data_IF_286250935291
#
_entry.id   IF_286250935291
#
_cell.length_a   1.000
_cell.length_b   1.000
_cell.length_c   1.000
_cell.angle_alpha   90.00
_cell.angle_beta   90.00
_cell.angle_gamma   90.00
#
_symmetry.space_group_name_H-M   'P 1'
#
loop_
_entity.id
_entity.type
_entity.pdbx_description
1 polymer ?
#
# COMPACT_ATOMS: atom_id res chain seq x y z
N UNK A 1 -21.00 -23.79 6.36
CA UNK A 1 -20.55 -23.50 5.29
C UNK A 1 -19.31 -23.18 5.36
N UNK A 2 -18.19 -24.30 4.81
CA UNK A 2 -17.05 -24.14 5.13
C UNK A 2 -16.65 -23.29 4.31
N UNK A 3 -15.73 -22.15 4.18
CA UNK A 3 -15.28 -20.74 3.06
C UNK A 3 -14.31 -22.07 2.43
N UNK A 4 -14.65 -21.31 1.39
CA UNK A 4 -13.91 -21.61 0.40
C UNK A 4 -12.30 -21.21 0.52
N UNK A 5 -11.79 -22.60 0.51
CA UNK A 5 -10.11 -22.11 0.88
C UNK A 5 -9.35 -21.54 -0.75
N UNK A 6 -9.15 -19.79 -0.49
CA UNK A 6 -8.62 -18.98 -1.54
C UNK A 6 -7.19 -20.13 -1.44
N UNK A 7 -7.09 -20.09 -3.04
CA UNK A 7 -6.46 -20.52 -3.79
C UNK A 7 -5.40 -19.61 -4.52
N UNK A 8 -4.05 -19.10 -3.99
CA UNK A 8 -3.35 -18.22 -4.66
C UNK A 8 -2.44 -18.91 -6.13
N UNK A 9 -3.31 -18.56 -6.97
CA UNK A 9 -2.93 -18.76 -8.34
C UNK A 9 -1.61 -17.84 -9.06
N UNK A 10 -1.20 -16.79 -8.79
CA UNK A 10 -0.44 -15.93 -9.17
C UNK A 10 0.33 -15.00 -7.65
N UNK A 11 1.52 -14.76 -8.34
CA UNK A 11 2.42 -13.92 -7.51
C UNK A 11 2.18 -13.05 -6.53
N UNK A 12 2.16 -13.18 -5.28
CA UNK A 12 1.69 -12.18 -4.10
C UNK A 12 2.67 -10.89 -3.85
N UNK A 13 2.10 -9.76 -3.67
CA UNK A 13 3.22 -8.55 -3.60
C UNK A 13 2.30 -7.64 -2.59
N UNK A 14 2.93 -6.88 -1.76
CA UNK A 14 2.77 -6.21 -0.73
C UNK A 14 3.11 -4.66 -0.89
N UNK A 15 2.10 -4.07 -1.70
CA UNK A 15 2.73 -2.86 -1.88
C UNK A 15 1.73 -1.49 -1.08
N UNK A 16 1.60 -0.56 -1.01
CA UNK A 16 1.35 0.49 -0.19
C UNK A 16 1.36 1.90 -0.87
N UNK A 17 0.27 3.11 -0.36
CA UNK A 17 0.25 4.34 -1.20
C UNK A 17 0.83 5.30 0.19
N UNK A 18 2.28 6.05 0.13
CA UNK A 18 2.74 6.54 0.93
C UNK A 18 2.68 8.43 0.54
N UNK A 19 3.07 9.09 1.03
CA UNK A 19 2.95 10.93 0.76
C UNK A 19 2.21 11.62 1.66
N UNK A 20 2.13 13.00 1.28
CA UNK A 20 1.54 13.91 2.48
C UNK A 20 0.39 13.84 2.71
N UNK A 21 -0.50 14.22 3.61
CA UNK A 21 -2.19 14.27 3.47
C UNK A 21 -2.48 14.89 2.59
N UNK A 22 -3.87 14.97 2.50
CA UNK A 22 -4.75 15.80 1.01
C UNK A 22 -3.95 15.59 -0.37
N UNK A 23 -3.08 15.07 -0.61
CA UNK A 23 -2.03 14.30 -1.85
C UNK A 23 -3.25 13.39 -2.43
N UNK A 24 -4.10 12.26 -1.71
CA UNK A 24 -5.03 12.21 -2.35
C UNK A 24 -4.92 10.42 -2.07
N UNK A 25 -4.18 9.68 -1.30
CA UNK A 25 -3.70 8.57 -1.29
C UNK A 25 -4.80 7.69 -1.27
N UNK A 26 -5.45 7.75 -0.57
CA UNK A 26 -7.21 7.21 -0.19
C UNK A 26 -7.62 7.26 -1.32
N UNK A 27 -7.80 8.50 -1.83
CA UNK A 27 -8.69 8.84 -3.30
C UNK A 27 -7.80 8.03 -4.14
N UNK A 28 -6.63 7.88 -4.67
CA UNK A 28 -5.87 6.34 -5.42
C UNK A 28 -6.30 5.02 -5.27
N UNK A 29 -6.36 4.96 -3.84
CA UNK A 29 -6.71 3.44 -3.83
C UNK A 29 -7.87 2.95 -3.75
N UNK A 30 -8.97 3.88 -3.74
CA UNK A 30 -10.41 3.64 -3.99
C UNK A 30 -9.93 3.73 -5.73
N UNK A 31 -9.81 4.51 -6.41
CA UNK A 31 -9.85 4.73 -7.81
C UNK A 31 -9.21 3.09 -8.28
N UNK A 32 -7.99 2.63 -7.91
CA UNK A 32 -7.28 1.14 -8.21
C UNK A 32 -8.58 0.85 -7.98
N UNK A 33 -8.96 0.10 -6.95
CA UNK A 33 -10.10 -1.01 -6.92
C UNK A 33 -11.20 -0.78 -7.68
N UNK A 34 -11.38 0.61 -7.89
CA UNK A 34 -12.56 0.54 -8.88
C UNK A 34 -12.19 0.34 -10.37
N UNK A 35 -11.82 0.81 -10.37
CA UNK A 35 -11.07 0.45 -12.14
C UNK A 35 -10.70 -0.73 -12.46
N UNK A 36 -9.90 -1.61 -11.69
CA UNK A 36 -10.09 -3.28 -11.63
C UNK A 36 -11.40 -4.11 -11.32
N UNK A 37 -11.94 -3.74 -10.38
CA UNK A 37 -13.35 -4.33 -10.12
C UNK A 37 -14.17 -3.86 -11.67
N UNK A 38 -14.20 -3.12 -12.42
CA UNK A 38 -14.94 -3.02 -13.86
C UNK A 38 -14.19 -4.34 -14.90
N UNK A 39 -13.07 -4.64 -14.42
CA UNK A 39 -12.48 -5.94 -15.03
C UNK A 39 -12.35 -7.27 -14.44
N UNK A 40 -12.89 -6.73 -13.31
CA UNK A 40 -13.39 -8.36 -12.77
C UNK A 40 -12.46 -8.84 -11.23
N UNK A 41 -10.92 -7.94 -11.55
CA UNK A 41 -9.57 -8.35 -10.85
C UNK A 41 -9.95 -7.87 -9.19
N UNK A 42 -11.09 -7.39 -8.93
CA UNK A 42 -11.31 -6.43 -7.38
C UNK A 42 -12.69 -6.31 -6.97
N UNK A 43 -12.38 -6.44 -6.06
CA UNK A 43 -13.69 -5.68 -4.89
C UNK A 43 -13.45 -4.41 -5.26
N UNK A 44 -15.05 -3.62 -5.67
CA UNK A 44 -14.77 -2.16 -5.33
C UNK A 44 -14.66 -2.00 -4.40
N UNK A 45 -14.05 -0.96 -3.03
CA UNK A 45 -13.79 -0.97 -2.01
C UNK A 45 -14.22 0.99 -1.78
N UNK A 46 -15.65 1.80 -1.56
CA UNK A 46 -15.42 2.60 -1.45
C UNK A 46 -14.79 3.70 -0.79
N UNK A 47 -14.69 4.42 -0.86
CA UNK A 47 -13.51 5.62 -0.05
C UNK A 47 -13.81 5.92 1.41
N UNK A 48 -15.18 5.78 1.33
CA UNK A 48 -15.99 5.46 3.19
C UNK A 48 -15.61 4.45 3.73
N UNK A 49 -15.26 3.05 2.93
CA UNK A 49 -15.13 1.88 3.59
C UNK A 49 -13.37 1.66 3.70
N UNK A 50 -12.59 2.19 3.32
CA UNK A 50 -11.34 2.60 3.34
C UNK A 50 -10.80 3.23 4.72
N UNK A 51 -11.36 4.02 4.98
CA UNK A 51 -11.44 5.28 6.49
C UNK A 51 -12.64 4.60 6.93
N UNK A 52 -12.53 3.90 7.95
CA UNK A 52 -13.67 3.27 8.55
C UNK A 52 -14.43 3.52 9.60
N UNK A 53 -13.22 4.15 10.55
CA UNK A 53 -13.42 4.85 11.94
C UNK A 53 -13.72 5.94 12.06
N UNK A 54 -15.29 6.30 12.92
CA UNK A 54 -15.79 7.94 12.97
C UNK A 54 -15.08 8.83 13.01
N UNK A 55 -13.62 8.52 13.43
CA UNK A 55 -13.03 9.80 13.58
C UNK A 55 -12.22 10.18 12.09
N UNK A 56 -11.74 9.38 11.42
CA UNK A 56 -10.98 9.52 10.10
C UNK A 56 -12.37 9.88 9.33
N UNK A 57 -13.38 9.79 9.23
CA UNK A 57 -14.24 10.54 8.77
C UNK A 57 -14.87 11.55 8.83
N UNK A 58 -14.71 11.98 10.09
CA UNK A 58 -15.08 13.26 10.59
C UNK A 58 -13.83 14.36 10.32
N UNK A 59 -12.57 13.61 10.19
CA UNK A 59 -11.52 14.62 9.88
C UNK A 59 -11.36 14.66 8.49
N UNK A 60 -11.67 13.59 8.11
CA UNK A 60 -11.42 13.51 6.24
C UNK A 60 -10.12 13.00 5.93
N UNK A 61 -9.36 12.25 7.42
CA UNK A 61 -7.65 12.04 6.79
C UNK A 61 -7.44 11.03 7.59
N UNK A 62 -6.70 9.82 7.00
CA UNK A 62 -6.55 8.32 7.16
C UNK A 62 -5.75 8.51 8.83
N UNK A 63 -6.10 7.26 9.79
CA UNK A 63 -5.24 7.69 11.08
C UNK A 63 -4.86 6.49 10.73
N UNK A 64 -5.36 5.33 10.49
CA UNK A 64 -5.22 4.03 10.60
C UNK A 64 -4.48 3.50 9.71
N UNK A 65 -3.87 2.09 9.23
CA UNK A 65 -3.78 2.03 7.56
C UNK A 65 -4.89 0.84 7.87
N UNK A 66 -5.54 0.94 6.35
CA UNK A 66 -6.21 0.18 5.79
C UNK A 66 -5.69 -0.80 4.99
N UNK A 67 -6.32 -1.69 4.73
CA UNK A 67 -5.73 -2.76 3.77
C UNK A 67 -6.82 -3.33 2.88
N UNK A 68 -6.64 -3.17 1.47
CA UNK A 68 -7.22 -4.23 0.61
C UNK A 68 -6.93 -4.77 -0.27
N UNK A 69 -7.74 -5.17 -0.94
CA UNK A 69 -7.01 -6.52 -2.15
C UNK A 69 -7.69 -6.88 -3.32
N UNK A 70 -6.22 -7.01 -4.18
CA UNK A 70 -6.93 -6.87 -5.76
C UNK A 70 -5.54 -7.85 -6.48
N UNK A 71 -6.17 -7.64 -8.14
CA UNK A 71 -5.58 -8.28 -8.53
C UNK A 71 -4.96 -8.03 -9.92
N UNK A 72 -3.90 -8.27 -10.39
CA UNK A 72 -3.76 -7.35 -12.07
C UNK A 72 -3.84 -8.86 -12.99
N UNK A 73 -3.64 -9.24 -14.24
CA UNK A 73 -3.54 -10.07 -14.83
C UNK A 73 -2.37 -10.82 -14.59
N UNK A 74 -1.05 -10.13 -13.82
CA UNK A 74 0.16 -10.91 -13.62
C UNK A 74 0.19 -11.19 -11.90
N UNK A 75 -0.22 -10.79 -11.01
CA UNK A 75 -0.20 -10.35 -9.64
C UNK A 75 -1.30 -10.25 -8.97
N UNK A 76 -1.21 -10.43 -7.92
CA UNK A 76 -1.94 -10.31 -6.48
C UNK A 76 -1.45 -9.13 -5.51
N UNK A 77 -2.32 -8.34 -5.32
CA UNK A 77 -1.47 -7.44 -4.56
C UNK A 77 -2.27 -7.36 -3.24
N UNK A 78 -1.76 -7.14 -1.84
CA UNK A 78 -2.35 -6.61 -0.70
C UNK A 78 -1.84 -4.76 -0.77
N UNK A 79 -2.90 -4.06 -0.90
CA UNK A 79 -2.76 -2.94 -0.63
C UNK A 79 -2.56 -2.19 0.63
N UNK A 80 -1.38 -1.50 1.02
CA UNK A 80 -1.77 -1.04 2.72
C UNK A 80 -2.06 0.33 2.23
N UNK A 81 -3.04 1.52 3.00
CA UNK A 81 -3.10 2.52 2.49
C UNK A 81 -2.69 3.27 3.83
N UNK A 82 -1.61 4.38 3.34
CA UNK A 82 -0.67 4.76 5.23
C UNK A 82 -1.26 5.81 5.24
N UNK A 83 -1.49 6.52 6.58
CA UNK A 83 -1.91 8.00 6.86
C UNK A 83 -0.41 8.69 6.92
N UNK A 84 -1.11 9.88 6.24
CA UNK A 84 -0.17 11.24 5.41
C UNK A 84 0.27 12.46 6.20
N UNK A 85 -0.82 12.23 7.58
CA UNK A 85 -0.70 13.48 8.82
C UNK A 85 0.57 13.25 9.52
N UNK A 86 1.47 13.80 9.90
CA UNK A 86 2.65 13.45 10.92
C UNK A 86 2.34 13.04 12.56
N UNK A 87 1.08 13.72 12.37
CA UNK A 87 0.62 12.81 14.22
C UNK A 87 0.61 11.06 14.21
N UNK A 88 0.04 10.43 12.81
CA UNK A 88 0.55 9.22 12.79
C UNK A 88 1.42 8.81 11.91
N UNK A 89 2.66 9.27 11.93
CA UNK A 89 3.68 8.66 11.42
C UNK A 89 4.05 7.42 11.81
N UNK A 90 3.94 6.50 13.26
CA UNK A 90 4.15 5.32 13.85
C UNK A 90 3.26 4.68 13.11
N UNK A 91 2.17 5.03 12.63
CA UNK A 91 1.14 4.17 11.78
C UNK A 91 1.93 3.61 9.86
N UNK A 92 2.10 5.43 9.87
CA UNK A 92 2.84 5.01 8.55
C UNK A 92 3.77 3.85 8.34
N UNK A 93 4.58 3.86 9.66
CA UNK A 93 6.03 3.15 9.60
C UNK A 93 5.99 2.02 10.10
N UNK A 94 4.64 1.46 10.62
CA UNK A 94 4.44 -0.02 10.62
C UNK A 94 3.67 -0.84 9.40
N UNK A 95 3.03 0.40 8.46
CA UNK A 95 2.67 0.14 7.33
C UNK A 95 3.15 -0.26 6.64
N UNK A 96 4.07 0.72 6.25
CA UNK A 96 5.71 0.42 5.35
C UNK A 96 6.50 -0.33 5.69
N UNK A 97 6.50 -0.43 6.83
CA UNK A 97 7.55 -2.16 7.07
C UNK A 97 6.62 -3.93 6.21
N UNK A 98 5.49 -3.29 6.11
CA UNK A 98 4.95 -4.74 5.24
C UNK A 98 5.09 -4.56 4.00
N UNK A 99 5.33 -3.11 2.64
CA UNK A 99 5.51 -2.80 1.43
C UNK A 99 7.05 -3.97 0.99
N UNK A 100 6.73 -4.48 -0.13
CA UNK A 100 7.59 -5.21 -0.95
C UNK A 100 7.69 -4.19 -2.09
N UNK A 101 7.12 -3.03 -2.03
CA UNK A 101 7.44 -1.74 -2.62
C UNK A 101 6.25 -0.60 -2.57
N UNK A 102 5.88 0.17 -2.17
CA UNK A 102 5.47 1.70 -2.44
C UNK A 102 5.28 2.32 -3.42
N UNK A 103 3.67 3.04 -3.64
CA UNK A 103 3.49 4.44 -4.32
C UNK A 103 3.15 5.88 -3.65
N UNK A 104 4.37 6.03 -3.63
CA UNK A 104 4.30 7.54 -3.57
C UNK A 104 3.63 8.19 -3.77
N UNK A 105 2.47 9.31 -3.71
CA UNK A 105 1.62 9.90 -4.16
C UNK A 105 2.01 11.47 -3.88
N UNK A 106 1.87 12.42 -4.79
CA UNK A 106 2.23 13.74 -4.93
C UNK A 106 1.68 14.77 -5.72
N UNK A 107 0.79 15.80 -5.00
CA UNK A 107 -0.42 16.27 -6.11
C UNK A 107 0.93 17.22 -6.59
N UNK A 108 0.33 16.81 -7.91
CA UNK A 108 1.05 18.43 -9.21
C UNK A 108 0.81 19.72 -8.47
N UNK A 109 0.34 20.06 -8.00
CA UNK A 109 -0.39 21.88 -7.99
C UNK A 109 0.74 21.92 -6.58
N UNK A 110 1.08 21.27 -5.36
CA UNK A 110 1.54 21.31 -4.34
C UNK A 110 2.92 20.99 -4.39
N UNK A 111 3.57 20.17 -5.14
CA UNK A 111 4.72 19.52 -5.63
C UNK A 111 4.63 18.60 -3.93
N UNK A 112 6.60 18.28 -3.18
CA UNK A 112 7.10 17.27 -2.67
C UNK A 112 6.88 18.47 -1.04
N UNK A 113 5.90 18.18 -0.62
CA UNK A 113 5.54 18.81 0.75
C UNK A 113 6.53 18.27 1.70
N UNK A 114 6.54 18.65 3.22
CA UNK A 114 7.37 18.11 4.23
C UNK A 114 6.85 16.53 4.85
N UNK A 115 5.96 16.32 4.85
CA UNK A 115 5.51 14.45 5.08
C UNK A 115 6.09 13.93 3.87
N UNK A 116 5.96 14.46 2.67
CA UNK A 116 6.55 13.79 1.60
C UNK A 116 7.63 13.63 2.04
N UNK A 117 8.98 14.13 2.36
CA UNK A 117 10.34 13.62 2.18
C UNK A 117 10.50 13.16 3.43
N UNK A 118 9.64 13.52 4.73
CA UNK A 118 9.65 12.32 6.17
C UNK A 118 9.28 10.99 5.09
N UNK A 119 8.18 10.92 4.54
CA UNK A 119 7.63 9.25 4.18
C UNK A 119 8.81 8.58 2.90
N UNK A 120 9.75 9.20 2.65
CA UNK A 120 10.33 8.77 1.46
C UNK A 120 11.65 8.33 2.77
N UNK A 121 12.09 9.31 3.48
CA UNK A 121 13.07 8.66 4.25
C UNK A 121 12.89 7.54 5.62
N UNK A 122 11.61 7.41 5.82
CA UNK A 122 11.09 6.18 6.99
C UNK A 122 10.80 5.25 6.14
N UNK A 123 10.41 5.14 4.99
CA UNK A 123 10.08 4.12 3.73
C UNK A 123 11.61 3.66 3.89
N UNK A 124 12.90 4.68 3.57
CA UNK A 124 13.99 3.51 3.21
C UNK A 124 14.59 3.06 4.24
N UNK A 125 14.16 3.82 5.53
CA UNK A 125 14.72 3.29 6.77
C UNK A 125 14.18 1.86 7.23
N UNK A 126 13.11 1.94 6.99
CA UNK A 126 12.13 0.54 7.23
C UNK A 126 12.80 -0.44 6.08
N UNK A 127 13.27 -0.39 5.21
CA UNK A 127 13.40 -0.86 4.09
C UNK A 127 13.11 -1.29 3.09
N UNK A 128 11.95 -0.49 2.59
CA UNK A 128 10.77 -0.55 1.55
C UNK A 128 11.93 -0.65 0.06
N UNK A 129 11.86 -1.36 -0.61
CA UNK A 129 12.89 -1.27 -1.69
C UNK A 129 12.95 -0.53 -2.92
N UNK A 130 11.57 -0.65 -3.20
CA UNK A 130 11.02 0.10 -4.56
C UNK A 130 9.89 1.31 -4.25
N UNK A 131 10.04 2.10 -5.03
CA UNK A 131 9.12 3.45 -5.13
C UNK A 131 8.90 3.56 -6.69
N UNK A 132 7.40 3.56 -6.70
CA UNK A 132 6.34 3.92 -8.20
C UNK A 132 6.17 5.24 -7.20
N UNK A 133 6.15 6.12 -8.67
CA UNK A 133 5.29 7.42 -8.36
C UNK A 133 4.33 7.81 -8.83
N UNK A 134 3.03 8.12 -8.26
CA UNK A 134 1.80 9.04 -8.56
C UNK A 134 1.60 10.66 -8.81
N UNK A 135 2.30 11.36 -9.65
CA UNK A 135 1.78 12.70 -9.74
C UNK A 135 0.57 12.70 -9.59
N UNK A 136 -0.50 12.95 -9.06
CA UNK A 136 -1.59 13.04 -8.84
C UNK A 136 -2.57 14.98 -9.22
N UNK A 137 -3.53 14.55 -9.14
CA UNK A 137 -4.06 16.39 -9.29
C UNK A 137 -3.54 16.77 -10.02
N UNK A 138 -3.37 16.19 -11.49
CA UNK A 138 -3.43 17.10 -12.91
C UNK A 138 -4.24 17.88 -13.51
N UNK A 139 -5.43 17.55 -13.21
CA UNK A 139 -6.69 18.01 -13.48
C UNK A 139 -6.70 19.91 -12.60
N UNK A 140 -6.01 19.81 -12.10
CA UNK A 140 -5.37 21.20 -10.94
C UNK A 140 -4.49 22.28 -11.95
N UNK A 141 -3.46 21.92 -13.03
CA UNK A 141 -2.57 22.05 -13.44
C UNK A 141 -2.36 22.60 -15.00
N UNK A 142 -3.20 23.41 -15.58
CA UNK A 142 -2.91 23.92 -16.70
C UNK A 142 -1.27 24.22 -16.99
N UNK A 143 -0.67 24.16 -16.88
CA UNK A 143 0.85 24.67 -17.27
C UNK A 143 2.07 23.68 -17.58
N UNK A 144 2.24 22.89 -18.65
CA UNK A 144 3.34 21.62 -18.44
C UNK A 144 4.44 21.76 -18.42
N UNK A 145 4.82 23.02 -17.80
CA UNK A 145 6.19 23.57 -17.33
C UNK A 145 6.31 23.28 -15.68
N UNK A 146 5.16 23.35 -14.75
CA UNK A 146 4.96 23.07 -14.20
C UNK A 146 4.63 21.44 -13.45
N UNK A 147 4.59 20.88 -14.61
CA UNK A 147 4.51 19.37 -14.24
C UNK A 147 5.70 18.78 -14.42
N UNK A 148 6.39 19.39 -15.42
CA UNK A 148 7.77 18.87 -15.37
C UNK A 148 8.89 19.70 -14.40
N UNK A 149 8.55 20.72 -13.54
CA UNK A 149 9.26 20.98 -12.65
C UNK A 149 9.23 20.45 -11.42
N UNK A 150 7.95 20.11 -11.02
CA UNK A 150 7.59 18.71 -9.72
C UNK A 150 8.07 17.67 -10.03
N UNK A 151 7.94 17.20 -11.47
CA UNK A 151 8.75 15.76 -11.68
C UNK A 151 10.20 15.71 -11.38
N UNK A 152 10.71 16.84 -11.59
CA UNK A 152 12.25 17.31 -11.56
C UNK A 152 12.67 16.61 -9.88
N UNK A 153 11.88 17.98 -8.90
CA UNK A 153 12.05 18.28 -7.57
C UNK A 153 11.50 16.98 -6.97
N UNK A 154 10.80 15.81 -7.65
CA UNK A 154 10.55 14.20 -6.91
C UNK A 154 11.80 13.43 -7.68
N UNK A 155 12.56 13.67 -8.64
CA UNK A 155 13.84 12.91 -8.81
C UNK A 155 15.08 13.31 -8.07
N UNK A 156 14.83 14.74 -7.90
CA UNK A 156 15.81 15.02 -6.87
C UNK A 156 15.86 14.40 -5.81
N UNK A 157 14.65 14.41 -5.18
CA UNK A 157 14.17 14.27 -3.70
C UNK A 157 14.22 12.57 -3.69
N UNK A 158 14.40 11.99 -4.00
CA UNK A 158 13.91 10.46 -4.34
C UNK A 158 15.60 10.23 -4.26
N UNK A 159 16.71 10.94 -5.27
CA UNK A 159 17.93 10.93 -5.33
C UNK A 159 18.52 10.96 -4.03
N UNK A 160 18.09 12.16 -2.91
CA UNK A 160 19.03 12.67 -1.96
C UNK A 160 18.57 11.40 -0.87
N UNK A 161 17.44 10.88 -0.97
CA UNK A 161 17.29 9.78 0.24
C UNK A 161 17.23 7.82 -0.59
N UNK A 162 18.80 8.32 -1.47
CA UNK A 162 18.99 7.46 -2.02
C UNK A 162 18.08 5.85 -2.96
N UNK A 163 16.88 6.36 -3.41
CA UNK A 163 16.23 5.90 -4.67
C UNK A 163 16.71 6.08 -5.89
N UNK A 164 16.54 5.44 -6.40
CA UNK A 164 17.22 5.78 -7.81
C UNK A 164 16.30 6.57 -8.84
N UNK A 165 16.03 7.85 -8.61
CA UNK A 165 14.77 9.08 -8.41
C UNK A 165 14.92 8.86 -10.64
N UNK A 166 16.17 8.95 -11.62
CA UNK A 166 16.19 8.98 -12.80
C UNK A 166 15.14 7.83 -13.22
N UNK A 167 16.00 6.63 -12.78
CA UNK A 167 15.12 5.32 -13.47
C UNK A 167 13.98 5.20 -12.67
N UNK A 168 13.29 5.79 -11.09
CA UNK A 168 11.91 5.76 -11.21
C UNK A 168 10.88 5.70 -11.89
N UNK A 169 9.89 4.80 -12.14
CA UNK A 169 8.58 5.22 -12.88
C UNK A 169 7.19 6.82 -12.45
N UNK A 170 7.29 7.98 -13.03
CA UNK A 170 6.70 8.58 -12.55
C UNK A 170 5.44 8.97 -13.25
N UNK A 171 4.10 8.35 -12.94
CA UNK A 171 3.08 8.13 -13.90
C UNK A 171 1.74 9.40 -13.34
N UNK A 172 1.58 10.26 -14.73
CA UNK A 172 0.47 11.56 -13.80
C UNK A 172 -0.96 11.29 -14.55
N UNK A 173 -1.47 11.84 -13.33
CA UNK A 173 -2.77 11.55 -13.70
C UNK A 173 -3.80 12.08 -12.24
N UNK A 174 -4.72 12.12 -12.72
CA UNK A 174 -6.03 12.41 -11.69
C UNK A 174 -7.03 11.23 -11.25
N UNK A 175 -6.40 10.80 -9.98
CA UNK A 175 -7.06 9.59 -9.17
C UNK A 175 -8.40 10.25 -8.60
N UNK A 176 -9.18 11.55 -8.81
CA UNK A 176 -10.52 12.24 -8.31
C UNK A 176 -11.10 11.85 -9.77
N UNK A 177 -10.64 12.31 -10.98
CA UNK A 177 -11.56 11.63 -12.44
C UNK A 177 -11.65 10.35 -12.60
N UNK A 178 -10.65 9.55 -12.19
CA UNK A 178 -10.93 8.31 -12.38
C UNK A 178 -12.38 7.87 -10.72
N UNK A 179 -11.85 8.38 -9.75
CA UNK A 179 -12.80 7.39 -9.17
C UNK A 179 -14.10 8.00 -9.10
N UNK A 180 -14.46 9.20 -9.80
CA UNK A 180 -15.63 10.41 -9.60
C UNK A 180 -16.77 9.81 -11.21
N UNK A 181 -15.30 8.84 -12.26
CA UNK A 181 -16.37 8.93 -13.15
C UNK A 181 -17.28 7.62 -13.29
N UNK A 182 -18.03 8.29 -14.38
CA UNK A 182 -19.74 7.16 -14.21
C UNK A 182 -19.19 6.25 -15.58
N UNK A 183 -18.39 6.54 -16.07
CA UNK A 183 -17.91 5.25 -17.35
C UNK A 183 -17.81 3.71 -16.74
N UNK A 184 -19.00 2.71 -17.58
CA UNK A 184 -18.52 1.09 -17.12
C UNK A 184 -17.76 0.77 -18.28
N UNK A 185 -16.48 2.00 -19.10
CA UNK A 185 -15.91 1.44 -20.41
C UNK A 185 -14.53 1.18 -19.74
N UNK A 186 -13.72 -0.27 -18.99
CA UNK A 186 -12.45 0.00 -18.51
C UNK A 186 -11.04 0.67 -18.99
N UNK A 187 -11.45 0.88 -20.20
CA UNK A 187 -10.66 1.52 -21.47
C UNK A 187 -10.78 3.29 -21.69
N UNK A 188 -11.57 3.58 -20.66
CA UNK A 188 -12.06 4.95 -20.97
C UNK A 188 -10.86 5.82 -20.41
N UNK A 189 -10.87 7.21 -21.03
CA UNK A 189 -9.43 7.91 -21.06
C UNK A 189 -9.11 8.50 -19.39
N UNK A 190 -10.46 8.24 -18.89
CA UNK A 190 -10.21 9.03 -16.79
C UNK A 190 -9.36 7.78 -16.39
N UNK A 191 -9.42 6.89 -17.01
CA UNK A 191 -8.79 5.18 -16.35
C UNK A 191 -7.14 4.87 -16.60
N UNK A 192 -7.23 5.71 -17.59
CA UNK A 192 -5.54 4.89 -18.68
C UNK A 192 -4.25 5.38 -17.25
N UNK A 193 -4.35 6.53 -16.77
CA UNK A 193 -3.57 7.19 -15.60
C UNK A 193 -3.22 5.56 -14.54
N UNK A 194 -4.56 5.35 -14.33
CA UNK A 194 -4.71 3.49 -13.23
C UNK A 194 -3.95 2.76 -13.81
N UNK A 195 -4.38 2.29 -14.97
CA UNK A 195 -3.80 1.51 -15.66
C UNK A 195 -2.18 1.58 -15.56
N UNK A 196 -1.64 2.79 -16.56
CA UNK A 196 -0.81 3.26 -16.54
C UNK A 196 0.70 2.95 -15.31
N UNK A 197 0.05 3.09 -13.80
CA UNK A 197 0.14 3.08 -12.43
C UNK A 197 0.59 1.41 -12.29
N UNK A 198 -1.11 1.13 -12.27
CA UNK A 198 -0.55 -0.92 -12.19
C UNK A 198 0.51 -1.27 -13.41
N UNK A 199 0.26 -1.07 -14.17
CA UNK A 199 1.52 -1.72 -15.30
C UNK A 199 3.52 -1.18 -14.85
N UNK A 200 2.93 -0.05 -14.24
CA UNK A 200 4.37 0.23 -13.67
C UNK A 200 4.93 -0.40 -12.81
N UNK A 201 4.02 -0.11 -11.74
CA UNK A 201 4.10 -1.36 -10.36
C UNK A 201 4.05 -2.59 -10.70
N UNK A 202 3.89 -3.31 -11.87
CA UNK A 202 3.75 -4.64 -12.03
C UNK A 202 5.21 -5.07 -12.84
N UNK A 203 5.62 -3.95 -13.79
CA UNK A 203 7.44 -4.19 -14.14
C UNK A 203 8.10 -3.21 -13.34
N UNK A 204 7.94 -2.36 -12.48
CA UNK A 204 8.97 -1.68 -11.97
C UNK A 204 9.59 -2.72 -10.39
N UNK A 205 8.50 -3.07 -9.69
CA UNK A 205 8.50 -3.40 -8.33
C UNK A 205 8.34 -5.34 -8.73
N UNK A 206 9.98 -6.07 -8.16
CA UNK A 206 10.05 -7.56 -8.97
C UNK A 206 8.88 -8.12 -7.79
N UNK A 207 9.05 -9.54 -8.26
CA UNK A 207 7.83 -10.66 -6.92
C UNK A 207 9.20 -10.90 -6.04
N UNK A 208 8.74 -10.58 -4.93
CA UNK A 208 9.85 -10.79 -3.75
C UNK A 208 10.02 -12.07 -3.57
N UNK A 209 11.41 -12.31 -3.32
CA UNK A 209 12.05 -13.75 -3.38
C UNK A 209 11.37 -14.59 -1.57
N UNK A 210 10.43 -15.08 -1.32
CA UNK A 210 10.06 -15.37 -0.28
C UNK A 210 10.73 -16.62 0.26
N UNK A 211 11.47 -16.46 1.45
CA UNK A 211 12.94 -17.74 1.79
C UNK A 211 11.41 -18.34 2.55
N UNK A 212 10.42 -19.29 1.67
CA UNK A 212 9.93 -20.27 2.67
C UNK A 212 9.98 -21.60 3.41
N UNK A 213 11.66 -22.00 2.86
CA UNK A 213 12.36 -23.10 3.58
C UNK A 213 13.29 -22.56 4.71
N UNK A 214 12.96 -21.92 4.90
CA UNK A 214 13.89 -20.48 6.34
C UNK A 214 12.57 -21.24 7.94
N UNK A 215 13.02 -21.36 8.77
CA UNK A 215 12.63 -21.28 9.94
C UNK A 215 11.32 -19.94 10.30
N UNK A 216 9.56 -20.61 10.92
CA UNK A 216 9.03 -19.43 10.49
C UNK A 216 9.27 -18.22 11.22
N UNK A 217 8.81 -16.67 10.93
CA UNK A 217 9.83 -15.73 11.35
C UNK A 217 8.15 -15.03 11.07
N UNK A 218 7.91 -14.17 12.05
CA UNK A 218 6.46 -13.10 12.14
C UNK A 218 6.61 -12.04 12.85
N UNK A 219 7.19 -10.79 12.90
CA UNK A 219 6.88 -10.33 13.74
C UNK A 219 5.05 -9.62 13.97
N UNK A 220 5.29 -9.63 15.20
CA UNK A 220 3.81 -9.08 15.50
C UNK A 220 4.05 -7.74 15.41
N UNK A 221 2.28 -7.57 15.06
CA UNK A 221 2.11 -6.09 14.52
C UNK A 221 0.84 -5.31 15.62
N UNK A 222 0.08 -6.45 15.41
CA UNK A 222 -1.07 -6.24 16.48
C UNK A 222 -1.84 -7.08 16.98
N UNK A 223 -2.13 -7.13 18.13
CA UNK A 223 -3.01 -8.33 19.13
C UNK A 223 -4.31 -7.96 19.64
N UNK A 224 -5.27 -8.94 19.07
CA UNK A 224 -6.38 -8.37 19.49
C UNK A 224 -7.24 -9.93 19.90
N UNK A 225 -8.47 -10.17 20.61
CA UNK A 225 -9.20 -11.00 21.28
C UNK A 225 -10.49 -11.21 20.26
N UNK A 226 -10.72 -12.43 19.69
CA UNK A 226 -11.89 -12.89 18.80
C UNK A 226 -12.73 -13.53 19.91
N UNK A 227 -13.97 -13.43 20.27
CA UNK A 227 -14.91 -14.26 21.23
C UNK A 227 -14.98 -15.97 20.84
N UNK A 228 -14.68 -16.44 20.92
CA UNK A 228 -14.40 -18.16 20.66
C UNK A 228 -13.79 -18.26 20.11
N UNK A 229 -12.94 -17.96 19.72
CA UNK A 229 -11.47 -17.83 18.87
C UNK A 229 -9.94 -17.86 19.89
N UNK A 230 -9.90 -16.50 20.69
CA UNK A 230 -8.97 -16.52 21.14
C UNK A 230 -8.22 -15.04 21.05
N UNK A 231 -6.91 -14.94 21.31
CA UNK A 231 -5.92 -14.29 21.06
C UNK A 231 -5.33 -14.29 19.41
N UNK A 232 -5.90 -13.56 18.97
CA UNK A 232 -4.85 -13.15 17.52
C UNK A 232 -4.20 -12.15 17.36
N UNK A 233 -2.95 -12.84 16.81
CA UNK A 233 -1.69 -11.54 16.52
C UNK A 233 -2.33 -11.67 15.04
N UNK A 234 -1.45 -10.77 14.56
CA UNK A 234 -1.42 -10.19 13.13
C UNK A 234 -0.23 -10.03 12.88
N UNK A 235 0.64 -9.66 11.85
CA UNK A 235 1.71 -9.57 11.42
C UNK A 235 2.05 -9.93 9.56
N UNK A 236 3.50 -9.30 9.39
CA UNK A 236 3.75 -9.90 7.80
C UNK A 236 5.10 -11.28 8.34
N UNK A 237 4.11 -12.38 7.65
CA UNK A 237 5.55 -13.38 7.72
C UNK A 237 6.80 -13.17 6.64
N UNK A 238 7.64 -12.83 7.36
CA UNK A 238 9.30 -12.63 7.00
C UNK A 238 9.93 -14.11 6.37
N UNK A 239 9.69 -14.75 6.86
CA UNK A 239 10.29 -15.77 6.51
C UNK A 239 9.49 -17.37 6.66
N UNK A 240 9.85 -18.98 6.38
CA UNK A 240 9.31 -19.62 6.43
C UNK A 240 7.69 -19.78 6.28
N UNK A 241 7.18 -21.16 6.87
CA UNK A 241 6.05 -21.43 6.89
C UNK A 241 5.29 -21.81 7.93
N UNK A 242 3.94 -21.80 7.96
CA UNK A 242 3.01 -21.78 8.96
C UNK A 242 1.71 -22.24 8.88
N UNK A 243 1.49 -23.80 9.47
CA UNK A 243 0.10 -24.42 9.37
C UNK A 243 -0.65 -24.63 10.79
N UNK A 244 -2.17 -24.77 10.93
CA UNK A 244 -2.81 -24.96 11.56
C UNK A 244 -2.21 -26.35 12.71
N UNK A 245 -2.24 -26.25 14.02
CA UNK A 245 -1.69 -27.46 14.60
C UNK A 245 -0.03 -27.45 15.07
N UNK A 246 0.73 -26.65 14.46
CA UNK A 246 2.07 -26.29 14.77
C UNK A 246 2.47 -25.46 15.71
N UNK A 247 3.33 -25.95 16.17
CA UNK A 247 3.57 -25.16 17.42
C UNK A 247 5.11 -23.84 16.98
N UNK A 248 4.66 -22.26 17.52
CA UNK A 248 5.75 -21.55 17.27
C UNK A 248 6.14 -20.92 19.06
N UNK A 249 7.39 -20.76 18.79
CA UNK A 249 7.49 -19.78 20.02
C UNK A 249 7.51 -18.33 20.12
N UNK A 250 6.97 -17.86 20.53
CA UNK A 250 7.08 -15.98 21.01
C UNK A 250 7.86 -15.47 22.06
N UNK A 251 8.77 -15.14 20.85
CA UNK A 251 9.77 -14.19 21.34
C UNK A 251 9.49 -12.67 21.82
N UNK A 252 10.37 -12.20 22.53
CA UNK A 252 9.83 -10.71 23.15
C UNK A 252 10.99 -10.00 23.63
N UNK A 253 10.24 -9.03 24.53
CA UNK A 253 11.08 -8.35 25.31
C UNK A 253 11.39 -9.04 26.82
N UNK A 254 11.28 -10.44 26.71
CA UNK A 254 11.27 -10.82 28.02
C UNK A 254 11.85 -12.35 27.58
N UNK A 255 13.02 -12.87 28.78
CA UNK A 255 14.17 -13.98 28.60
C UNK A 255 13.26 -15.43 28.19
N UNK A 256 12.08 -15.01 28.98
CA UNK A 256 11.23 -16.43 28.94
C UNK A 256 10.59 -16.97 27.51
N UNK A 257 10.87 -17.83 26.75
CA UNK A 257 10.74 -18.66 25.97
C UNK A 257 9.17 -19.03 25.72
N UNK A 258 8.29 -18.81 25.42
CA UNK A 258 6.92 -19.26 25.44
C UNK A 258 6.32 -19.84 24.03
N UNK A 259 6.00 -21.02 24.85
CA UNK A 259 5.53 -21.96 23.14
C UNK A 259 3.84 -21.98 23.58
N UNK A 260 3.25 -21.67 21.99
CA UNK A 260 2.36 -21.94 21.62
C UNK A 260 1.74 -22.82 20.30
N UNK A 261 0.83 -23.16 20.19
CA UNK A 261 -0.02 -24.02 18.99
C UNK A 261 -0.88 -22.93 18.11
N UNK A 262 -0.63 -23.02 17.25
CA UNK A 262 -1.38 -22.26 16.27
C UNK A 262 -2.60 -22.72 15.76
N UNK A 263 -4.19 -22.79 16.31
CA UNK A 263 -5.48 -22.78 16.20
C UNK A 263 -6.26 -22.31 15.44
N UNK A 264 -5.44 -21.18 14.70
CA UNK A 264 -5.87 -20.95 12.99
C UNK A 264 -5.35 -19.83 12.06
N UNK A 265 -5.29 -19.29 11.36
CA UNK A 265 -4.89 -19.02 10.30
C UNK A 265 -5.92 -18.67 9.83
#
# INVERSE_FOLDING_TARGET
>A
MAREKFERNKPHVNIGTIGHVDHGKTTLTAAITKVLNLEGDADFVDYANIDKAPEERERGITINTAHVEYETDKRHYAHVDCPGHADYVKNMITGAAQMDGAILVVSAADGPMPQTREHILLSRQVGVPYIVVFMNKTDQVDDPELLELVEMEIRDLLNEYEFPGDDTPIIKGSAYLALTSTSKDPNAPEYKCIHELMDAVDEYIPTPDRKADQPFLMPVEDVFTITGRGTVATGRVERGQIKTGEEVEIVGLTDEKRKVVVTGL
#
